data_IF_711486485429
#
_entry.id   IF_711486485429
#
_cell.length_a   1.000
_cell.length_b   1.000
_cell.length_c   1.000
_cell.angle_alpha   90.00
_cell.angle_beta   90.00
_cell.angle_gamma   90.00
#
_symmetry.space_group_name_H-M   'P 1'
#
loop_
_entity.id
_entity.type
_entity.pdbx_description
1 polymer ?
#
# COMPACT_ATOMS: atom_id res chain seq x y z
N UNK A 1 -12.95 -6.32 -21.57
CA UNK A 1 -12.28 -5.86 -21.03
C UNK A 1 -12.25 -5.29 -19.49
N UNK A 2 -11.68 -5.78 -18.06
CA UNK A 2 -12.19 -5.43 -17.02
C UNK A 2 -10.91 -4.28 -16.60
N UNK A 3 -11.65 -3.02 -16.38
CA UNK A 3 -10.41 -2.41 -15.58
C UNK A 3 -10.17 -2.01 -14.05
N UNK A 4 -8.78 -2.07 -13.59
CA UNK A 4 -8.77 -2.35 -12.33
C UNK A 4 -7.82 -1.14 -11.70
N UNK A 5 -7.98 -0.09 -11.40
CA UNK A 5 -6.97 0.70 -11.00
C UNK A 5 -6.26 0.21 -9.57
N UNK A 6 -5.35 0.00 -8.98
CA UNK A 6 -4.56 0.29 -8.13
C UNK A 6 -4.23 1.67 -7.39
N UNK A 7 -4.69 1.89 -6.15
CA UNK A 7 -4.23 2.99 -5.53
C UNK A 7 -3.53 2.62 -4.21
N UNK A 8 -2.11 3.42 -4.29
CA UNK A 8 -0.99 3.09 -3.32
C UNK A 8 -0.62 4.22 -3.13
N UNK A 9 -0.17 3.89 -1.49
CA UNK A 9 1.06 5.03 -1.17
C UNK A 9 2.66 4.55 -1.67
N UNK A 10 2.82 3.50 -2.27
CA UNK A 10 3.97 2.88 -1.99
C UNK A 10 3.89 1.67 -3.20
N UNK A 11 4.95 1.34 -3.97
CA UNK A 11 4.91 0.19 -5.38
C UNK A 11 6.44 0.89 -5.87
N UNK A 12 7.04 -0.77 -5.72
CA UNK A 12 8.23 -1.16 -6.45
C UNK A 12 7.97 -0.93 -7.80
N UNK A 13 9.11 -0.43 -8.79
CA UNK A 13 10.13 0.16 -8.30
C UNK A 13 11.11 1.71 -7.56
N UNK A 14 9.29 2.42 -7.92
CA UNK A 14 9.79 3.37 -7.73
C UNK A 14 9.76 3.91 -6.15
N UNK A 15 9.23 3.61 -5.16
CA UNK A 15 8.95 3.95 -3.80
C UNK A 15 8.62 2.50 -2.73
N UNK A 16 9.69 2.28 -1.67
CA UNK A 16 9.43 1.07 -1.22
C UNK A 16 9.74 1.42 0.44
N UNK A 17 9.34 1.36 1.14
CA UNK A 17 9.63 0.93 2.43
C UNK A 17 9.36 -0.37 3.32
N UNK A 18 7.74 -1.10 3.03
CA UNK A 18 7.47 -2.19 3.39
C UNK A 18 7.08 -3.40 2.49
N UNK A 19 6.12 -4.20 2.60
CA UNK A 19 5.70 -4.96 1.70
C UNK A 19 4.80 -4.88 1.03
N UNK A 20 3.94 -3.61 1.08
CA UNK A 20 3.27 -3.45 0.60
C UNK A 20 3.91 -2.89 -1.20
N UNK A 21 4.40 -2.22 -1.02
CA UNK A 21 5.10 -1.84 -2.04
C UNK A 21 5.34 -3.15 -3.29
N UNK A 22 5.82 -4.23 -2.41
CA UNK A 22 6.15 -5.75 -3.22
C UNK A 22 4.88 -6.04 -4.05
N UNK A 23 3.85 -6.21 -3.14
CA UNK A 23 2.18 -6.48 -3.54
C UNK A 23 2.15 -5.54 -4.81
N UNK A 24 1.85 -4.44 -4.72
CA UNK A 24 1.60 -3.16 -5.50
C UNK A 24 2.17 -3.39 -6.86
N UNK A 25 3.76 -3.72 -6.58
CA UNK A 25 4.46 -4.15 -7.80
C UNK A 25 4.26 -4.92 -8.62
N UNK A 26 4.13 -6.11 -7.94
CA UNK A 26 4.17 -7.60 -8.55
C UNK A 26 2.67 -7.91 -9.11
N UNK A 27 1.61 -7.72 -8.63
CA UNK A 27 0.32 -8.38 -8.23
C UNK A 27 -0.33 -7.68 -10.17
N UNK A 28 -0.64 -6.55 -9.94
CA UNK A 28 -0.47 -5.79 -11.64
C UNK A 28 -0.69 -6.71 -12.61
N UNK A 29 0.73 -7.25 -13.00
CA UNK A 29 1.53 -7.97 -14.26
C UNK A 29 0.95 -9.43 -13.52
N UNK A 30 0.69 -10.20 -12.98
CA UNK A 30 -0.10 -10.94 -13.24
C UNK A 30 -1.46 -11.06 -13.47
N UNK A 31 -2.35 -10.26 -14.04
CA UNK A 31 -3.38 -10.28 -14.22
C UNK A 31 -3.15 -10.55 -15.69
N UNK A 32 -3.89 -11.34 -15.90
CA UNK A 32 -4.12 -11.76 -18.02
C UNK A 32 -4.72 -10.49 -18.44
N UNK A 33 -3.97 -9.84 -19.39
CA UNK A 33 -4.08 -8.58 -20.08
C UNK A 33 -4.98 -8.85 -21.07
N UNK A 34 -5.45 -10.37 -21.71
CA UNK A 34 -6.36 -10.23 -22.72
C UNK A 34 -7.97 -10.22 -22.00
N UNK A 35 -8.04 -10.07 -20.47
CA UNK A 35 -9.30 -9.30 -19.76
C UNK A 35 -9.47 -8.36 -18.86
N UNK A 36 -8.42 -8.09 -18.33
CA UNK A 36 -7.94 -7.72 -17.56
C UNK A 36 -6.81 -5.82 -18.11
N UNK A 37 -7.20 -4.80 -17.87
CA UNK A 37 -6.41 -3.88 -18.14
C UNK A 37 -6.09 -2.87 -16.83
N UNK A 38 -5.13 -3.63 -16.05
CA UNK A 38 -4.79 -3.12 -14.43
C UNK A 38 -3.28 -2.04 -14.66
N UNK A 39 -4.05 -0.97 -14.01
CA UNK A 39 -3.21 0.52 -13.74
C UNK A 39 -2.68 0.78 -12.13
N UNK A 40 -1.93 1.41 -12.13
CA UNK A 40 -1.66 1.63 -10.79
C UNK A 40 -1.55 3.16 -10.60
N UNK A 41 -1.68 4.02 -9.86
CA UNK A 41 -2.03 5.50 -9.34
C UNK A 41 -0.98 5.88 -7.55
N UNK A 42 -0.29 6.13 -7.35
CA UNK A 42 0.50 6.32 -6.24
C UNK A 42 1.02 8.19 -6.21
N UNK A 43 1.49 8.34 -5.25
CA UNK A 43 1.91 9.79 -5.28
C UNK A 43 3.62 9.77 -5.61
N UNK A 44 3.39 11.14 -6.52
CA UNK A 44 4.67 11.43 -6.89
C UNK A 44 6.06 12.02 -5.70
N UNK A 45 6.33 11.24 -4.92
CA UNK A 45 7.23 11.30 -4.16
C UNK A 45 8.41 12.28 -4.31
N UNK A 46 8.88 13.24 -3.79
CA UNK A 46 10.45 13.83 -4.17
C UNK A 46 11.50 12.99 -3.72
N UNK A 47 11.66 12.26 -2.88
CA UNK A 47 12.70 11.36 -2.50
C UNK A 47 12.39 10.31 -3.62
N UNK A 48 11.70 9.92 -4.14
CA UNK A 48 12.04 8.52 -5.68
C UNK A 48 13.09 9.14 -6.04
N UNK A 49 14.13 8.06 -6.53
CA UNK A 49 15.10 7.86 -7.18
C UNK A 49 15.19 9.13 -8.65
N UNK A 50 16.01 9.52 -9.24
CA UNK A 50 16.12 10.47 -10.44
C UNK A 50 15.89 9.62 -11.67
N UNK A 51 16.59 8.36 -11.95
CA UNK A 51 15.69 7.28 -12.52
C UNK A 51 14.89 6.83 -12.93
N UNK A 52 13.77 6.70 -12.17
CA UNK A 52 12.20 6.55 -11.84
C UNK A 52 11.44 8.05 -12.22
N UNK A 53 12.04 9.15 -11.93
CA UNK A 53 11.07 10.66 -11.77
C UNK A 53 11.65 10.83 -13.83
N UNK A 54 12.59 10.63 -14.11
CA UNK A 54 13.17 10.83 -15.32
C UNK A 54 12.21 10.11 -16.68
N UNK A 55 11.48 8.39 -16.16
CA UNK A 55 10.47 8.12 -17.15
C UNK A 55 9.30 8.59 -17.14
N UNK A 56 8.82 9.39 -16.03
CA UNK A 56 7.85 10.06 -15.87
C UNK A 56 7.38 11.11 -16.93
N UNK A 57 6.73 10.81 -18.01
CA UNK A 57 5.60 12.20 -18.53
C UNK A 57 4.37 12.68 -18.52
N UNK A 58 4.50 14.31 -18.70
CA UNK A 58 3.27 14.98 -18.23
C UNK A 58 2.18 14.70 -18.67
N UNK A 59 1.04 14.19 -18.16
CA UNK A 59 -0.19 13.84 -18.78
C UNK A 59 -1.22 14.94 -18.84
N UNK A 60 -1.26 15.42 -17.66
CA UNK A 60 -2.53 16.43 -17.33
C UNK A 60 -1.98 17.27 -15.86
N UNK A 61 -2.68 18.29 -15.49
CA UNK A 61 -3.07 19.23 -14.58
C UNK A 61 -4.57 19.65 -14.01
N UNK A 62 -4.64 19.76 -13.21
CA UNK A 62 -6.38 20.58 -12.50
C UNK A 62 -5.62 20.98 -11.23
N UNK A 63 -6.92 22.26 -10.77
CA UNK A 63 -6.75 22.87 -9.53
C UNK A 63 -8.16 21.90 -8.70
N UNK A 64 -8.13 21.50 -7.94
CA UNK A 64 -9.20 20.96 -6.76
C UNK A 64 -9.57 21.61 -5.40
N UNK A 65 -10.46 21.85 -4.86
CA UNK A 65 -10.96 22.43 -3.73
C UNK A 65 -10.35 21.51 -2.51
N UNK A 66 -9.37 21.85 -1.75
CA UNK A 66 -9.38 20.72 -0.50
C UNK A 66 -8.63 21.26 0.91
N UNK A 67 -8.93 21.47 1.85
CA UNK A 67 -9.07 21.81 3.31
C UNK A 67 -9.60 23.37 3.13
N UNK A 68 -10.50 23.41 2.28
CA UNK A 68 -10.37 25.42 1.73
C UNK A 68 -9.50 26.19 0.98
N UNK A 69 -8.52 25.37 0.56
CA UNK A 69 -7.80 26.00 -0.45
C UNK A 69 -7.97 25.27 -1.89
N UNK A 70 -7.57 26.24 -3.26
CA UNK A 70 -7.34 25.87 -4.09
C UNK A 70 -6.34 25.11 -4.21
N UNK A 71 -6.00 23.87 -4.11
CA UNK A 71 -4.65 22.95 -4.63
C UNK A 71 -4.68 22.55 -6.06
N UNK A 72 -3.18 22.56 -6.13
CA UNK A 72 -2.59 22.30 -7.67
C UNK A 72 -2.25 20.37 -7.66
N UNK A 73 -2.86 19.90 -8.58
CA UNK A 73 -2.92 18.38 -9.01
C UNK A 73 -2.09 18.47 -9.88
N UNK A 74 -1.09 18.10 -10.35
CA UNK A 74 -0.59 17.47 -11.70
C UNK A 74 -0.48 15.45 -11.49
N UNK A 75 -0.75 15.54 -12.77
CA UNK A 75 -0.55 14.14 -13.38
C UNK A 75 0.66 13.52 -14.54
N UNK A 76 1.22 12.31 -14.05
CA UNK A 76 2.22 11.94 -14.52
C UNK A 76 2.06 10.79 -15.01
N UNK A 77 2.75 10.27 -15.90
CA UNK A 77 2.64 8.62 -16.12
C UNK A 77 3.57 8.27 -16.79
N UNK A 78 3.84 6.70 -16.78
CA UNK A 78 5.00 5.82 -17.25
C UNK A 78 4.58 4.66 -16.96
N UNK A 79 5.07 3.80 -18.39
CA UNK A 79 5.00 2.77 -18.61
C UNK A 79 6.08 1.63 -18.13
N UNK A 80 6.17 0.96 -17.66
CA UNK A 80 6.87 -0.01 -16.77
C UNK A 80 6.23 -1.84 -16.35
N UNK A 81 7.18 -2.22 -17.26
CA UNK A 81 7.04 -4.04 -17.00
C UNK A 81 5.43 -3.93 -17.65
N UNK A 82 5.49 -3.54 -18.76
CA UNK A 82 3.77 -3.26 -19.54
C UNK A 82 2.87 -3.17 -18.30
N UNK A 83 3.12 -2.05 -17.21
CA UNK A 83 1.99 -1.22 -16.75
C UNK A 83 1.88 -0.14 -16.46
N UNK A 84 0.53 0.39 -16.94
CA UNK A 84 0.75 1.93 -16.86
C UNK A 84 0.52 1.97 -15.19
N UNK A 85 1.58 2.84 -15.07
CA UNK A 85 1.42 3.75 -13.95
C UNK A 85 1.08 5.42 -13.75
N UNK A 86 0.32 5.77 -13.07
CA UNK A 86 -0.19 7.29 -13.05
C UNK A 86 0.58 7.89 -11.02
N UNK A 87 1.41 9.42 -11.39
CA UNK A 87 1.72 9.82 -10.28
C UNK A 87 1.13 10.79 -10.42
N UNK A 88 0.44 11.40 -8.86
CA UNK A 88 0.05 12.35 -8.18
C UNK A 88 0.88 12.90 -7.55
N UNK A 89 1.23 14.45 -8.91
CA UNK A 89 2.26 15.22 -8.33
C UNK A 89 1.78 16.49 -7.13
N UNK A 90 2.16 16.59 -6.10
CA UNK A 90 2.22 18.24 -5.67
C UNK A 90 3.63 18.37 -4.28
N UNK A 91 4.29 19.37 -5.20
CA UNK A 91 5.74 19.34 -4.47
C UNK A 91 5.34 19.22 -2.63
N UNK A 92 4.48 20.46 -2.90
CA UNK A 92 3.43 20.70 -0.84
C UNK A 92 3.54 18.95 -0.20
N UNK A 93 2.58 18.70 -0.93
CA UNK A 93 2.60 17.31 -0.07
C UNK A 93 3.59 16.12 -0.38
N UNK A 94 3.97 16.11 -1.47
CA UNK A 94 4.96 15.00 -1.33
C UNK A 94 6.42 15.31 -1.08
N UNK A 95 6.58 16.33 -0.60
CA UNK A 95 7.93 16.54 -0.63
C UNK A 95 8.75 15.99 1.22
N UNK A 96 10.16 16.01 0.81
CA UNK A 96 10.96 15.09 2.03
C UNK A 96 11.65 14.01 1.26
N UNK A 97 12.43 13.33 1.98
CA UNK A 97 13.23 12.03 2.07
C UNK A 97 12.93 10.98 2.69
N UNK A 98 11.14 10.92 2.76
CA UNK A 98 10.75 9.66 2.74
C UNK A 98 9.13 9.45 2.85
N UNK A 99 9.02 8.80 2.34
CA UNK A 99 6.77 8.73 1.75
C UNK A 99 6.42 9.30 3.43
N UNK A 100 6.83 8.63 4.40
CA UNK A 100 5.98 8.91 6.06
C UNK A 100 6.73 9.85 6.76
N UNK A 101 6.42 11.01 7.07
CA UNK A 101 7.25 11.92 8.03
C UNK A 101 6.19 12.32 9.51
N UNK A 102 5.61 13.02 9.51
CA UNK A 102 4.98 13.48 11.10
C UNK A 102 3.25 12.71 10.89
N UNK A 103 2.96 12.43 11.23
CA UNK A 103 1.79 11.69 11.78
C UNK A 103 0.43 12.58 11.23
N UNK A 104 -0.15 13.75 12.04
CA UNK A 104 -0.69 14.46 11.66
C UNK A 104 -0.89 15.11 10.01
N UNK A 105 0.48 15.65 9.53
CA UNK A 105 1.19 15.87 8.15
C UNK A 105 0.61 14.70 7.07
N UNK A 106 1.12 13.46 7.29
CA UNK A 106 0.73 12.36 6.57
C UNK A 106 -1.06 12.24 5.78
N UNK A 107 -2.01 12.10 7.81
CA UNK A 107 -2.85 12.09 7.26
C UNK A 107 -3.52 12.98 6.46
N UNK A 108 -2.85 14.60 6.38
CA UNK A 108 -3.30 15.49 5.73
C UNK A 108 -3.51 15.55 3.89
N UNK A 109 -2.35 14.54 3.83
CA UNK A 109 -1.34 14.26 2.65
C UNK A 109 -2.30 12.95 1.95
N UNK A 110 -2.59 12.49 2.82
CA UNK A 110 -3.00 10.94 1.99
C UNK A 110 -4.47 10.75 1.65
N UNK A 111 -4.94 12.08 2.88
CA UNK A 111 -6.45 12.49 2.42
C UNK A 111 -6.73 13.68 0.87
N UNK A 112 -5.99 14.24 0.71
CA UNK A 112 -5.20 14.81 -0.71
C UNK A 112 -4.85 14.00 -1.31
N UNK A 113 -4.83 13.15 -1.29
CA UNK A 113 -3.86 12.12 -2.19
C UNK A 113 -5.82 11.11 -2.76
N UNK A 114 -6.21 10.76 -1.66
CA UNK A 114 -7.59 10.10 -2.38
C UNK A 114 -8.17 10.35 -2.89
N UNK A 115 -8.42 12.15 -2.58
CA UNK A 115 -9.24 13.05 -3.07
C UNK A 115 -8.98 13.22 -4.70
N UNK A 116 -7.83 13.82 -4.75
CA UNK A 116 -6.59 13.64 -5.78
C UNK A 116 -6.74 12.65 -6.98
N UNK A 117 -6.91 11.26 -6.29
CA UNK A 117 -7.14 10.34 -7.05
C UNK A 117 -8.46 10.02 -7.79
N UNK A 118 -9.45 10.55 -7.12
CA UNK A 118 -10.80 10.33 -7.90
C UNK A 118 -10.67 11.51 -8.61
N UNK A 119 -10.67 12.91 -8.93
CA UNK A 119 -10.94 14.15 -9.23
C UNK A 119 -9.71 13.92 -10.30
N UNK A 120 -9.08 12.97 -10.74
CA UNK A 120 -8.18 12.55 -11.82
C UNK A 120 -8.49 12.16 -12.45
N UNK A 121 -9.40 10.88 -12.31
CA UNK A 121 -10.07 9.83 -13.43
C UNK A 121 -11.11 10.53 -14.35
N UNK A 122 -11.71 11.34 -14.52
CA UNK A 122 -12.23 11.98 -15.71
C UNK A 122 -11.72 12.54 -16.68
N UNK A 123 -10.02 12.92 -16.30
CA UNK A 123 -8.98 13.31 -17.36
C UNK A 123 -8.33 12.46 -17.95
N UNK A 124 -8.23 11.49 -16.79
CA UNK A 124 -7.72 10.50 -17.86
C UNK A 124 -8.28 9.41 -18.52
N UNK A 125 -7.80 8.87 -19.62
CA UNK A 125 -8.56 7.80 -20.54
C UNK A 125 -8.57 6.90 -20.05
N UNK A 126 -9.14 6.81 -19.12
CA UNK A 126 -9.23 5.22 -18.18
C UNK A 126 -10.20 5.63 -16.86
N UNK A 127 -11.43 4.82 -17.31
CA UNK A 127 -12.33 4.36 -16.29
C UNK A 127 -12.64 3.37 -16.26
N UNK A 128 -11.86 2.95 -14.72
CA UNK A 128 -12.20 1.40 -13.71
C UNK A 128 -13.56 1.18 -13.86
N UNK A 129 -13.26 -0.16 -14.22
CA UNK A 129 -14.25 -0.60 -13.24
C UNK A 129 -14.66 -1.36 -12.03
N UNK A 130 -13.11 -1.28 -11.52
CA UNK A 130 -12.82 -1.57 -9.57
C UNK A 130 -11.82 -0.28 -9.49
N UNK A 131 -11.30 0.16 -8.41
CA UNK A 131 -10.79 0.53 -7.60
C UNK A 131 -10.22 -0.17 -6.11
N UNK A 132 -8.89 -0.35 -6.60
CA UNK A 132 -8.32 -1.66 -5.57
C UNK A 132 -7.62 -0.45 -4.96
N UNK A 133 -8.23 -0.40 -2.82
CA UNK A 133 -7.16 0.80 -2.50
C UNK A 133 -6.38 0.01 -0.91
N UNK A 134 -5.23 0.45 -0.95
CA UNK A 134 -4.21 -0.28 -0.29
C UNK A 134 -3.58 0.41 1.07
N UNK A 135 -4.49 -0.61 2.28
CA UNK A 135 -3.99 0.53 3.61
C UNK A 135 -4.47 1.80 3.52
N UNK A 136 -4.35 2.23 4.88
CA UNK A 136 -5.33 3.13 5.41
C UNK A 136 -4.89 4.76 4.39
N UNK A 137 -3.84 4.92 4.04
CA UNK A 137 -3.19 5.54 2.87
C UNK A 137 -3.89 6.14 1.57
N UNK A 138 -5.09 5.19 1.78
CA UNK A 138 -6.19 5.58 0.53
C UNK A 138 -7.85 4.79 0.67
N UNK A 139 -7.77 4.86 2.19
CA UNK A 139 -9.02 4.72 3.11
C UNK A 139 -9.48 5.64 2.40
N UNK A 140 -9.73 6.84 2.31
CA UNK A 140 -11.30 7.45 1.71
C UNK A 140 -11.25 7.49 0.59
N UNK A 141 -10.85 6.72 0.13
CA UNK A 141 -10.95 7.04 -1.48
C UNK A 141 -12.47 6.13 -1.72
N UNK A 142 -12.91 5.11 -0.96
CA UNK A 142 -14.24 4.39 -0.72
C UNK A 142 -15.39 5.51 -0.17
N UNK A 143 -14.82 6.22 0.67
CA UNK A 143 -15.64 7.45 1.22
C UNK A 143 -16.45 8.51 0.63
N UNK A 144 -15.47 8.63 -0.31
CA UNK A 144 -15.21 10.02 -1.08
C UNK A 144 -16.13 9.79 -2.37
N UNK A 145 -15.77 8.59 -2.74
CA UNK A 145 -16.66 8.05 -3.97
C UNK A 145 -18.48 7.47 -3.79
N UNK A 146 -18.70 7.22 -2.47
CA UNK A 146 -19.68 7.09 -1.97
C UNK A 146 -20.24 9.01 -1.41
N UNK A 147 -19.52 9.62 -1.15
CA UNK A 147 -20.27 10.80 -0.82
C UNK A 147 -20.22 11.54 -1.79
N UNK A 148 -18.89 12.18 -2.31
CA UNK A 148 -18.80 13.90 -3.26
C UNK A 148 -18.35 13.37 -4.53
N UNK A 149 -18.35 11.80 -4.90
CA UNK A 149 -18.13 11.23 -6.61
C UNK A 149 -19.76 10.64 -7.13
N UNK A 150 -20.77 10.33 -5.99
CA UNK A 150 -21.42 9.17 -6.39
C UNK A 150 -22.81 9.89 -7.31
N UNK A 151 -22.79 11.13 -7.29
CA UNK A 151 -23.44 12.25 -8.50
C UNK A 151 -23.17 12.04 -9.76
N UNK A 152 -21.86 11.49 -10.12
CA UNK A 152 -21.43 11.78 -11.21
C UNK A 152 -21.42 10.06 -12.36
N UNK A 153 -22.01 10.30 -13.49
CA UNK A 153 -22.06 9.53 -14.16
C UNK A 153 -20.80 8.95 -14.67
N UNK A 154 -19.91 9.53 -14.47
CA UNK A 154 -18.33 8.72 -15.06
C UNK A 154 -18.16 7.75 -12.94
N UNK A 155 -18.55 8.02 -12.21
CA UNK A 155 -18.52 7.36 -11.22
C UNK A 155 -19.37 6.50 -10.85
N UNK A 156 -20.94 6.36 -11.37
CA UNK A 156 -21.66 5.13 -11.40
C UNK A 156 -21.00 3.90 -11.54
N UNK A 157 -21.34 2.81 -10.92
CA UNK A 157 -21.32 1.44 -10.99
C UNK A 157 -19.41 1.16 -10.88
N UNK A 158 -19.11 1.96 -10.20
CA UNK A 158 -17.28 1.11 -9.80
C UNK A 158 -17.54 1.29 -8.57
N UNK A 159 -16.84 0.24 -8.78
CA UNK A 159 -16.50 -0.52 -7.12
C UNK A 159 -15.63 -1.06 -6.55
N UNK A 160 -15.13 -0.91 -5.06
CA UNK A 160 -13.99 -0.93 -4.46
C UNK A 160 -13.89 -1.92 -3.74
N UNK A 161 -12.43 -2.31 -3.53
CA UNK A 161 -11.46 -3.13 -2.71
C UNK A 161 -10.92 -2.88 -1.80
N UNK A 162 -10.89 -2.83 -0.36
CA UNK A 162 -9.98 -2.33 0.33
C UNK A 162 -8.95 -3.61 0.86
N UNK A 163 -7.73 -3.28 0.54
CA UNK A 163 -6.89 -4.48 1.30
C UNK A 163 -6.12 -3.93 2.28
N UNK A 164 -6.29 -5.03 3.55
CA UNK A 164 -5.21 -4.27 4.78
C UNK A 164 -4.05 -5.59 4.42
N UNK A 165 -2.65 -4.29 4.63
CA UNK A 165 -1.73 -4.90 5.13
C UNK A 165 -0.89 -5.18 6.09
N UNK A 166 -1.48 -4.39 7.27
CA UNK A 166 -1.21 -4.00 8.62
C UNK A 166 -2.76 -2.96 9.29
N UNK A 167 -3.28 -3.29 9.62
CA UNK A 167 -4.61 -3.56 11.02
C UNK A 167 -4.04 -2.32 11.83
N UNK A 168 -2.28 -2.60 12.55
CA UNK A 168 -1.92 -1.80 13.44
C UNK A 168 -2.16 0.12 12.60
N UNK A 169 -1.76 0.03 11.45
CA UNK A 169 -1.64 1.33 11.28
C UNK A 169 -3.02 1.87 10.58
N UNK A 170 -3.16 2.94 10.76
CA UNK A 170 -4.80 3.03 10.35
C UNK A 170 -5.16 4.61 10.32
N UNK A 171 -4.65 5.57 10.44
CA UNK A 171 -4.80 6.84 10.02
C UNK A 171 -5.82 7.60 10.89
N UNK A 172 -5.43 7.93 11.37
CA UNK A 172 -6.36 8.20 13.26
C UNK A 172 -6.33 9.53 13.28
N UNK A 173 -6.57 10.93 13.46
CA UNK A 173 -6.58 12.05 13.79
C UNK A 173 -7.84 12.80 14.24
N UNK A 174 -7.66 14.34 15.64
CA UNK A 174 -9.05 14.59 16.25
C UNK A 174 -9.74 14.66 14.76
N UNK A 175 -11.52 14.54 15.34
CA UNK A 175 -12.53 14.52 14.53
C UNK A 175 -12.77 16.00 13.91
N UNK A 176 -12.20 16.89 14.52
CA UNK A 176 -12.62 17.91 13.85
C UNK A 176 -11.57 18.08 13.35
N UNK A 177 -10.36 18.60 13.16
CA UNK A 177 -9.20 18.00 12.71
C UNK A 177 -9.47 17.65 11.04
N UNK A 178 -9.96 16.14 11.45
CA UNK A 178 -10.36 15.51 10.50
C UNK A 178 -11.65 16.02 9.07
N UNK A 179 -12.73 16.23 9.75
CA UNK A 179 -13.52 16.98 9.30
C UNK A 179 -12.97 18.36 8.28
N UNK A 180 -12.47 19.50 9.03
CA UNK A 180 -11.90 20.26 8.65
C UNK A 180 -10.94 20.37 7.05
N UNK A 181 -9.92 18.89 7.16
CA UNK A 181 -9.25 18.55 6.35
C UNK A 181 -10.13 17.77 5.06
N UNK A 182 -10.77 16.94 5.53
CA UNK A 182 -11.06 15.87 4.41
C UNK A 182 -12.67 16.94 3.99
N UNK A 183 -13.28 18.04 4.32
CA UNK A 183 -14.68 18.22 3.93
C UNK A 183 -15.79 17.36 4.27
N UNK A 184 -15.59 15.83 4.79
CA UNK A 184 -16.76 15.37 4.96
C UNK A 184 -17.88 16.08 6.22
N UNK A 185 -19.23 15.53 6.17
CA UNK A 185 -20.27 16.15 6.56
C UNK A 185 -20.23 14.92 8.50
N UNK A 186 -20.42 15.55 9.32
CA UNK A 186 -20.88 15.10 10.66
C UNK A 186 -21.62 13.83 10.31
N UNK A 187 -22.48 13.34 9.13
CA UNK A 187 -22.55 12.36 8.80
C UNK A 187 -21.61 11.10 8.89
N UNK A 188 -20.28 11.18 8.54
CA UNK A 188 -19.86 10.31 8.67
C UNK A 188 -18.70 10.10 9.94
N UNK A 189 -19.52 10.92 10.78
CA UNK A 189 -18.25 11.13 12.05
C UNK A 189 -19.19 10.24 13.31
N UNK A 190 -19.70 9.20 12.69
CA UNK A 190 -20.18 8.57 13.50
C UNK A 190 -19.76 7.05 14.46
N UNK A 191 -20.00 6.60 15.36
CA UNK A 191 -18.82 5.26 15.59
C UNK A 191 -19.25 3.70 14.63
N UNK A 192 -20.05 4.05 14.12
CA UNK A 192 -20.78 3.25 13.35
C UNK A 192 -19.87 3.08 11.61
N UNK A 193 -19.19 4.63 11.79
CA UNK A 193 -18.53 5.07 10.50
C UNK A 193 -17.08 4.93 10.70
N UNK A 194 -16.82 6.32 10.46
CA UNK A 194 -15.31 6.89 10.23
C UNK A 194 -14.34 7.28 11.65
N UNK A 195 -15.56 7.32 12.92
CA UNK A 195 -15.37 7.46 14.35
C UNK A 195 -15.08 6.48 15.10
N UNK A 196 -13.44 6.86 15.78
CA UNK A 196 -13.34 5.87 16.31
C UNK A 196 -12.88 6.51 18.08
N UNK A 197 -13.12 6.28 18.82
CA UNK A 197 -12.98 7.30 20.11
C UNK A 197 -13.23 8.46 19.60
N UNK A 198 -12.27 9.45 20.04
CA UNK A 198 -12.27 10.80 19.51
C UNK A 198 -11.81 10.63 18.37
N UNK A 199 -11.39 10.28 17.50
CA UNK A 199 -10.58 10.31 16.59
C UNK A 199 -11.28 9.90 15.27
N UNK A 200 -11.18 10.49 14.21
CA UNK A 200 -11.87 9.95 12.86
C UNK A 200 -10.49 8.91 12.66
N UNK A 201 -11.04 7.63 11.62
CA UNK A 201 -10.19 7.00 11.47
C UNK A 201 -9.89 6.42 9.53
N UNK A 202 -9.00 6.62 8.88
CA UNK A 202 -9.14 6.81 7.40
C UNK A 202 -9.40 5.05 6.76
N UNK A 203 -8.24 4.37 7.78
CA UNK A 203 -8.52 2.99 7.55
C UNK A 203 -10.15 2.76 7.41
N UNK A 204 -10.54 2.70 8.72
CA UNK A 204 -11.81 2.15 9.10
C UNK A 204 -12.85 2.91 8.32
N UNK A 205 -13.36 3.97 7.26
CA UNK A 205 -13.74 5.16 6.66
C UNK A 205 -13.66 3.82 5.15
N UNK A 206 -12.53 3.12 4.72
CA UNK A 206 -12.15 2.54 3.63
C UNK A 206 -12.97 1.06 4.07
N UNK A 207 -12.76 0.18 5.41
CA UNK A 207 -13.63 -0.78 5.43
C UNK A 207 -14.77 -0.56 5.96
N UNK A 208 -15.31 0.29 6.05
CA UNK A 208 -16.76 0.06 5.78
C UNK A 208 -17.77 0.31 4.46
N UNK A 209 -17.09 1.40 3.74
CA UNK A 209 -17.55 1.68 2.62
C UNK A 209 -17.09 0.82 1.53
N UNK A 210 -15.95 0.31 1.82
CA UNK A 210 -15.36 -0.56 0.24
C UNK A 210 -16.23 -2.02 0.02
N UNK A 211 -16.50 -2.23 -1.23
CA UNK A 211 -17.48 -3.12 -1.50
C UNK A 211 -17.09 -4.71 -1.50
N UNK A 212 -15.46 -4.59 -0.87
CA UNK A 212 -15.11 -5.85 -0.45
C UNK A 212 -13.64 -5.55 0.16
N UNK A 213 -13.39 -6.16 0.93
CA UNK A 213 -12.39 -6.23 2.20
C UNK A 213 -11.04 -7.82 1.95
N UNK A 214 -10.00 -7.42 1.79
CA UNK A 214 -8.99 -8.08 1.54
C UNK A 214 -8.16 -8.23 2.34
N UNK A 215 -7.39 -9.38 3.00
CA UNK A 215 -5.75 -9.31 3.81
C UNK A 215 -4.92 -10.46 3.02
N UNK A 216 -3.96 -9.88 3.73
CA UNK A 216 -2.77 -11.12 3.24
C UNK A 216 -2.47 -12.44 3.72
N UNK A 217 -3.41 -12.88 4.34
CA UNK A 217 -3.40 -14.11 4.53
C UNK A 217 -4.68 -15.02 5.35
N UNK A 218 -5.15 -16.24 5.06
CA UNK A 218 -6.17 -16.80 5.28
C UNK A 218 -6.15 -16.48 6.91
N UNK A 219 -5.17 -17.02 7.54
CA UNK A 219 -4.97 -16.91 9.19
C UNK A 219 -5.19 -15.73 9.54
N UNK A 220 -4.79 -14.23 9.08
CA UNK A 220 -4.61 -13.13 9.53
C UNK A 220 -6.42 -12.53 9.49
N UNK A 221 -6.86 -13.36 8.40
CA UNK A 221 -8.57 -12.92 8.49
C UNK A 221 -9.84 -13.29 9.49
N UNK A 222 -8.85 -14.68 10.02
CA UNK A 222 -9.35 -14.60 11.18
C UNK A 222 -9.30 -14.02 12.24
N UNK A 223 -7.83 -13.58 12.34
CA UNK A 223 -7.04 -12.75 13.46
C UNK A 223 -7.55 -11.37 13.82
N UNK A 224 -7.87 -10.78 12.76
CA UNK A 224 -8.10 -9.36 12.98
C UNK A 224 -9.37 -9.29 13.59
N UNK A 225 -10.11 -10.51 13.26
CA UNK A 225 -12.07 -10.63 14.30
C UNK A 225 -11.92 -10.53 15.70
N UNK A 226 -10.67 -10.58 15.80
CA UNK A 226 -10.16 -11.32 17.34
C UNK A 226 -9.89 -10.16 18.31
N UNK A 227 -10.36 -10.18 19.99
CA UNK A 227 -9.97 -8.59 20.07
C UNK A 227 -8.63 -8.18 20.47
N UNK A 228 -7.74 -9.06 20.28
CA UNK A 228 -5.95 -9.35 20.35
C UNK A 228 -5.56 -8.77 19.23
N UNK A 229 -5.79 -8.94 18.05
CA UNK A 229 -4.88 -9.03 16.39
C UNK A 229 -6.23 -8.00 16.38
N UNK A 230 -7.48 -7.15 16.34
CA UNK A 230 -8.16 -6.26 15.57
C UNK A 230 -7.97 -5.09 16.12
N UNK A 231 -6.90 -4.59 16.76
CA UNK A 231 -6.22 -3.33 16.70
C UNK A 231 -7.70 -2.26 16.97
N UNK A 232 -8.40 -2.67 17.43
CA UNK A 232 -9.97 -2.04 17.97
C UNK A 232 -10.93 -1.28 17.34
N UNK A 233 -11.08 -2.74 16.01
CA UNK A 233 -11.75 -2.41 14.50
C UNK A 233 -12.18 -4.27 14.48
N UNK A 234 -12.10 -5.36 15.84
CA UNK A 234 -12.51 -6.40 15.47
C UNK A 234 -13.78 -6.68 15.43
N UNK A 235 -14.40 -5.70 16.01
CA UNK A 235 -16.52 -6.00 15.85
C UNK A 235 -16.67 -4.90 14.14
N UNK A 236 -15.48 -4.57 13.49
CA UNK A 236 -16.02 -4.20 12.56
C UNK A 236 -16.05 -5.41 11.25
N UNK A 237 -14.85 -6.28 12.09
CA UNK A 237 -14.19 -7.24 10.71
C UNK A 237 -15.20 -8.31 11.29
N UNK A 238 -15.85 -8.63 12.60
CA UNK A 238 -16.67 -9.73 12.84
C UNK A 238 -17.95 -9.07 11.99
N UNK A 239 -18.51 -7.95 11.57
CA UNK A 239 -19.66 -7.40 11.15
C UNK A 239 -18.98 -7.56 9.51
N UNK A 240 -18.15 -7.01 9.04
CA UNK A 240 -17.48 -7.24 7.28
C UNK A 240 -17.01 -9.03 7.17
N UNK A 241 -17.60 -9.89 7.72
CA UNK A 241 -17.16 -10.99 7.74
C UNK A 241 -17.28 -11.70 6.22
N UNK A 242 -18.27 -11.41 6.04
CA UNK A 242 -18.61 -12.36 4.74
C UNK A 242 -18.50 -11.51 3.47
N UNK A 243 -17.68 -9.79 3.42
CA UNK A 243 -16.86 -9.48 2.54
C UNK A 243 -15.55 -9.23 2.59
N UNK A 244 -15.16 -9.95 3.79
CA UNK A 244 -13.56 -10.12 3.93
C UNK A 244 -12.92 -11.34 3.50
N UNK A 245 -11.94 -11.39 2.67
CA UNK A 245 -11.04 -12.66 2.46
C UNK A 245 -9.58 -12.29 2.59
N UNK A 246 -8.84 -13.48 2.70
CA UNK A 246 -7.53 -13.82 3.29
C UNK A 246 -6.91 -14.09 1.52
N UNK A 247 -5.61 -13.58 1.37
CA UNK A 247 -5.37 -13.86 0.04
C UNK A 247 -3.55 -13.98 0.69
N UNK A 248 -3.09 -15.18 0.78
CA UNK A 248 -1.37 -14.72 0.87
C UNK A 248 -0.72 -14.17 -0.52
N UNK A 249 0.12 -13.56 -0.04
CA UNK A 249 0.80 -12.70 -0.85
C UNK A 249 1.76 -13.93 -1.89
N UNK A 250 1.89 -13.75 -3.13
CA UNK A 250 2.85 -14.43 -4.02
C UNK A 250 4.05 -13.90 -3.51
N UNK A 251 5.63 -15.05 -4.61
CA UNK A 251 6.68 -14.44 -4.48
C UNK A 251 6.82 -13.78 -6.07
N UNK A 252 7.71 -12.44 -6.14
CA UNK A 252 8.50 -12.20 -7.38
C UNK A 252 9.49 -12.92 -7.63
N UNK A 253 9.15 -13.62 -8.96
CA UNK A 253 9.91 -14.56 -8.97
C UNK A 253 11.07 -14.53 -10.15
N UNK A 254 11.03 -13.02 -10.39
CA UNK A 254 11.80 -12.12 -11.19
C UNK A 254 12.77 -11.61 -10.42
N UNK A 255 12.84 -11.12 -9.56
CA UNK A 255 13.46 -10.21 -8.45
C UNK A 255 14.03 -10.94 -7.44
N UNK A 256 13.32 -12.39 -7.37
CA UNK A 256 13.48 -13.02 -5.82
C UNK A 256 14.03 -14.39 -7.02
N UNK A 257 14.58 -14.67 -7.49
CA UNK A 257 15.40 -15.66 -8.40
C UNK A 257 16.06 -16.27 -7.76
N UNK A 258 17.09 -17.13 -7.20
CA UNK A 258 18.42 -17.24 -6.82
C UNK A 258 19.31 -17.89 -8.10
N UNK A 259 18.41 -18.40 -9.23
CA UNK A 259 18.83 -18.94 -10.51
C UNK A 259 19.76 -17.47 -11.18
N UNK A 260 18.72 -16.40 -11.15
CA UNK A 260 19.37 -15.20 -11.70
C UNK A 260 19.54 -14.18 -11.39
N UNK A 261 19.92 -14.16 -9.53
CA UNK A 261 20.15 -13.00 -8.98
C UNK A 261 21.37 -12.66 -8.72
N UNK A 262 21.37 -11.43 -9.31
CA UNK A 262 23.06 -11.01 -9.73
C UNK A 262 23.88 -10.23 -8.00
N UNK A 263 22.75 -10.81 -7.03
CA UNK A 263 23.56 -10.04 -5.84
C UNK A 263 23.94 -11.28 -5.14
N UNK A 264 23.55 -12.33 -5.47
CA UNK A 264 24.67 -13.62 -4.36
C UNK A 264 25.53 -14.15 -5.50
N UNK A 265 26.46 -14.95 -4.19
CA UNK A 265 27.78 -14.84 -4.90
C UNK A 265 27.92 -15.83 -5.72
N UNK A 266 27.03 -17.48 -5.43
CA UNK A 266 26.55 -18.42 -6.06
C UNK A 266 25.39 -18.41 -6.38
N UNK A 267 24.67 -18.22 -7.85
CA UNK A 267 23.95 -18.80 -8.40
C UNK A 267 23.23 -19.94 -8.15
N UNK A 268 21.85 -20.64 -7.84
CA UNK A 268 21.68 -21.84 -7.54
C UNK A 268 19.89 -22.24 -7.78
N UNK A 269 19.24 -23.12 -8.11
CA UNK A 269 18.24 -23.42 -8.49
C UNK A 269 17.85 -25.03 -7.26
N UNK A 270 16.53 -25.24 -7.79
CA UNK A 270 16.28 -26.49 -7.15
C UNK A 270 16.94 -27.53 -7.09
N UNK A 271 17.53 -27.66 -8.35
CA UNK A 271 18.55 -29.16 -8.22
C UNK A 271 19.81 -28.86 -7.84
N UNK A 272 20.21 -28.29 -7.09
CA UNK A 272 21.81 -28.23 -7.12
C UNK A 272 21.68 -26.82 -5.49
N UNK A 273 20.74 -26.61 -5.10
CA UNK A 273 20.65 -25.36 -3.97
C UNK A 273 21.48 -26.14 -2.61
N UNK A 274 21.61 -27.55 -2.20
CA UNK A 274 22.07 -28.57 -1.70
C UNK A 274 23.88 -28.51 -1.51
N UNK A 275 24.40 -28.41 -2.71
CA UNK A 275 25.26 -28.14 -3.28
C UNK A 275 26.27 -26.67 -3.13
N UNK A 276 25.18 -25.89 -3.51
CA UNK A 276 25.54 -24.45 -4.12
C UNK A 276 25.56 -23.45 -3.17
N UNK A 277 23.73 -23.25 -2.43
CA UNK A 277 23.75 -22.13 -1.58
C UNK A 277 24.91 -22.46 -0.12
N UNK A 278 25.45 -23.37 0.00
CA UNK A 278 27.04 -23.25 0.97
C UNK A 278 27.84 -22.01 0.92
N UNK A 279 27.78 -21.70 -0.39
CA UNK A 279 29.15 -20.75 -0.42
C UNK A 279 28.55 -19.10 -0.48
N UNK A 280 26.93 -19.28 -0.62
CA UNK A 280 26.31 -17.91 -0.21
C UNK A 280 26.63 -17.80 1.40
N UNK A 281 26.64 -19.16 1.95
CA UNK A 281 26.90 -18.88 3.22
C UNK A 281 27.92 -18.54 3.86
N UNK A 282 29.43 -19.29 3.14
CA UNK A 282 30.45 -18.73 3.82
C UNK A 282 30.86 -17.55 3.23
N UNK A 283 30.60 -16.36 2.49
CA UNK A 283 30.59 -15.46 1.89
C UNK A 283 30.18 -14.35 2.74
N UNK A 284 28.78 -14.87 3.38
CA UNK A 284 28.58 -13.98 4.80
C UNK A 284 29.05 -14.01 5.43
N UNK A 285 29.60 -15.13 5.67
CA UNK A 285 30.35 -15.28 7.16
C UNK A 285 31.10 -14.66 7.19
N UNK A 286 32.37 -14.80 5.61
CA UNK A 286 33.34 -14.24 5.66
C UNK A 286 33.34 -12.51 5.51
N UNK A 287 32.13 -12.17 4.99
CA UNK A 287 31.81 -10.57 5.08
C UNK A 287 31.22 -9.83 5.90
N UNK A 288 31.17 -10.61 7.54
CA UNK A 288 30.63 -10.44 8.94
C UNK A 288 31.91 -10.73 9.47
N UNK A 289 33.06 -11.35 9.09
CA UNK A 289 34.13 -11.56 10.48
C UNK A 289 33.57 -13.33 11.77
N UNK A 290 32.73 -13.64 10.56
CA UNK A 290 32.01 -14.79 11.48
C UNK A 290 33.32 -16.00 11.12
N UNK A 291 32.79 -17.13 12.25
CA UNK A 291 33.32 -18.30 11.95
C UNK A 291 32.91 -18.80 10.29
N UNK A 292 34.35 -19.46 9.34
CA UNK A 292 33.69 -19.86 8.37
C UNK A 292 33.51 -21.41 8.61
N UNK A 293 32.02 -21.93 9.05
CA UNK A 293 32.20 -23.35 9.47
C UNK A 293 30.74 -23.80 8.64
N UNK A 294 30.47 -24.44 8.06
CA UNK A 294 29.30 -25.55 7.28
C UNK A 294 28.84 -25.76 8.12
N UNK A 295 28.84 -26.66 9.20
CA UNK A 295 28.10 -27.17 10.08
C UNK A 295 27.52 -26.71 11.46
N UNK A 296 27.96 -24.95 11.34
CA UNK A 296 27.53 -24.05 12.31
C UNK A 296 26.29 -23.26 11.79
N UNK A 297 24.89 -23.79 12.30
CA UNK A 297 23.73 -22.77 12.28
C UNK A 297 24.23 -21.46 12.59
N UNK A 298 23.45 -21.35 11.09
CA UNK A 298 23.40 -19.39 10.85
C UNK A 298 21.78 -19.04 10.44
N UNK A 299 21.77 -18.01 11.92
CA UNK A 299 20.28 -17.19 11.74
C UNK A 299 20.79 -15.90 11.05
N UNK A 300 19.96 -15.02 10.02
CA UNK A 300 20.13 -13.93 9.92
C UNK A 300 18.43 -13.72 9.76
N UNK A 301 18.63 -12.10 10.21
CA UNK A 301 17.22 -11.33 10.38
C UNK A 301 17.71 -9.99 9.45
N UNK A 302 16.81 -9.66 8.71
CA UNK A 302 16.75 -8.51 7.83
C UNK A 302 15.44 -7.65 8.06
N UNK A 303 15.22 -6.89 8.99
CA UNK A 303 13.81 -6.43 9.28
C UNK A 303 13.77 -5.01 10.10
N UNK A 304 12.49 -4.11 9.97
CA UNK A 304 12.49 -3.15 10.68
C UNK A 304 12.82 -3.21 12.12
N UNK A 305 13.68 -2.11 13.17
CA UNK A 305 13.34 -2.49 14.69
C UNK A 305 12.10 -1.94 14.99
N UNK A 306 11.14 -3.14 15.28
CA UNK A 306 9.98 -2.49 15.89
C UNK A 306 9.64 -4.05 16.37
N UNK A 307 8.94 -3.54 17.07
CA UNK A 307 7.86 -4.31 18.45
C UNK A 307 7.36 -5.56 17.48
N UNK A 308 6.51 -5.07 16.57
CA UNK A 308 5.77 -6.29 16.06
C UNK A 308 6.46 -7.72 15.02
N UNK A 309 8.20 -7.39 14.94
CA UNK A 309 9.34 -8.46 14.62
C UNK A 309 9.54 -9.06 15.55
N UNK A 310 9.04 -9.04 17.21
CA UNK A 310 9.61 -9.97 18.06
C UNK A 310 11.12 -9.66 18.70
N UNK A 311 11.79 -8.56 18.68
CA UNK A 311 13.38 -8.49 18.78
C UNK A 311 13.26 -8.42 20.30
N UNK A 312 12.72 -8.26 21.16
CA UNK A 312 12.14 -8.54 22.45
C UNK A 312 12.12 -10.44 23.05
N UNK A 313 11.37 -10.69 21.73
CA UNK A 313 11.79 -12.35 22.56
C UNK A 313 12.88 -12.81 21.15
N UNK A 314 13.18 -12.27 20.83
CA UNK A 314 14.66 -13.02 20.08
C UNK A 314 15.91 -12.37 21.70
N UNK A 315 15.95 -11.04 21.90
CA UNK A 315 17.06 -10.90 22.82
C UNK A 315 16.95 -12.00 24.40
N UNK A 316 15.41 -11.92 24.72
CA UNK A 316 14.99 -12.73 25.90
C UNK A 316 15.69 -14.37 25.84
N UNK A 317 15.67 -15.27 24.50
CA UNK A 317 16.60 -16.29 24.02
C UNK A 317 17.85 -16.34 24.06
N UNK A 318 18.78 -14.94 24.27
CA UNK A 318 19.40 -14.97 23.67
C UNK A 318 20.79 -15.04 25.24
N UNK A 319 19.78 -14.78 26.35
CA UNK A 319 20.47 -14.79 27.50
C UNK A 319 20.22 -16.16 28.52
#
# INVERSE_FOLDING_TARGET
MKKVLFASSECVPFIKTGGLADVVGSLPKCFDKRYYDVRVILPKYSCMKQQWKDMMQYKTHFYMDFAGQSQYVGVLECVYDGVTFYFIDNEHYFTGDKPYTEHHWDIEKFMYFDRAVLSALPLLDFRPDVIHCHDWQTGLIPVYLHDSFAGGDFFRGIKTVMTIHNLKFQGNDGVEQFKRISGLSDYYFTIDKLRTGVDGNMLKGGLVYADAITTVSNTYAEEIKTQFYGEGLDGLMRARANDLRGIVNGIDYVDYNPDTDKNIVVRYNYDNVLEKKIHNKRAIQAELGLAQDDNRFMIGIVSRLTDQKGFDLIAYMME
#
